data_IF_152017850382
#
_entry.id   IF_152017850382
#
_cell.length_a   1.000
_cell.length_b   1.000
_cell.length_c   1.000
_cell.angle_alpha   90.00
_cell.angle_beta   90.00
_cell.angle_gamma   90.00
#
_symmetry.space_group_name_H-M   'P 1'
#
loop_
_entity.id
_entity.type
_entity.pdbx_description
1 polymer ?
#
# COMPACT_ATOMS: atom_id res chain seq x y z
N UNK A 1 0.33 26.12 -57.00
CA UNK A 1 -0.13 25.05 -56.24
C UNK A 1 0.22 23.27 -56.01
N UNK A 2 0.36 23.45 -54.62
CA UNK A 2 0.63 22.22 -53.86
C UNK A 2 1.22 22.61 -52.40
N UNK A 3 -0.39 22.17 -51.69
CA UNK A 3 -1.04 22.73 -50.57
C UNK A 3 0.12 21.84 -49.46
N UNK A 4 0.14 22.58 -48.73
CA UNK A 4 0.83 22.40 -46.87
C UNK A 4 0.09 21.41 -46.07
N UNK A 5 -0.38 20.41 -46.07
CA UNK A 5 -1.04 20.06 -45.00
C UNK A 5 -0.38 19.58 -43.54
N UNK A 6 -0.21 20.71 -42.97
CA UNK A 6 0.49 20.25 -41.53
C UNK A 6 -1.20 19.41 -40.49
N UNK A 7 -0.43 18.09 -40.24
CA UNK A 7 -0.95 17.09 -39.81
C UNK A 7 -0.63 18.16 -38.04
N UNK A 8 -1.42 18.29 -36.95
CA UNK A 8 -1.66 18.71 -35.97
C UNK A 8 -1.85 17.86 -35.04
N UNK A 9 -0.68 17.12 -34.39
CA UNK A 9 -1.04 16.23 -33.13
C UNK A 9 -1.88 17.12 -32.29
N UNK A 10 -3.02 16.48 -31.87
CA UNK A 10 -3.43 17.07 -30.69
C UNK A 10 -2.80 16.02 -29.85
N UNK A 11 -2.03 16.33 -28.50
CA UNK A 11 -1.67 15.41 -27.26
C UNK A 11 -2.69 15.81 -26.02
N UNK A 12 -3.55 14.74 -26.31
CA UNK A 12 -4.50 14.86 -25.04
C UNK A 12 -3.34 14.81 -23.65
N UNK A 13 -3.27 15.40 -23.16
CA UNK A 13 -3.32 15.22 -21.84
C UNK A 13 -4.07 14.97 -20.74
N UNK A 14 -4.17 13.90 -20.46
CA UNK A 14 -5.24 13.72 -19.27
C UNK A 14 -4.26 14.27 -17.89
N UNK A 15 -5.72 15.30 -17.36
CA UNK A 15 -5.50 15.49 -15.46
C UNK A 15 -5.47 14.85 -15.19
N UNK A 16 -4.42 13.80 -14.14
CA UNK A 16 -4.73 13.26 -13.00
C UNK A 16 -5.22 14.60 -11.61
N UNK A 17 -6.56 14.00 -11.26
CA UNK A 17 -7.34 14.77 -10.44
C UNK A 17 -7.14 13.39 -9.20
N UNK A 18 -5.49 13.58 -8.06
CA UNK A 18 -5.63 13.12 -6.81
C UNK A 18 -6.65 14.11 -5.73
N UNK A 19 -7.71 12.70 -5.07
CA UNK A 19 -8.39 13.36 -3.86
C UNK A 19 -7.62 14.55 -3.09
N UNK A 20 -8.67 16.08 -2.82
CA UNK A 20 -7.82 17.32 -2.04
C UNK A 20 -8.09 16.47 -0.60
N UNK A 21 -7.52 17.21 0.65
CA UNK A 21 -7.79 16.95 1.90
C UNK A 21 -9.51 17.05 2.11
N UNK A 22 -9.95 18.01 1.46
CA UNK A 22 -11.04 17.80 1.62
C UNK A 22 -12.45 16.84 1.28
N UNK A 23 -11.98 16.24 -0.27
CA UNK A 23 -12.50 14.98 -0.39
C UNK A 23 -12.37 13.89 -0.31
N UNK A 24 -10.50 13.75 0.66
CA UNK A 24 -10.45 12.69 1.57
C UNK A 24 -11.49 12.39 3.20
N UNK A 25 -12.48 13.95 3.24
CA UNK A 25 -13.35 13.49 4.63
C UNK A 25 -14.03 12.32 4.40
N UNK A 26 -14.44 12.12 2.88
CA UNK A 26 -15.75 11.59 2.66
C UNK A 26 -15.07 10.50 2.43
N UNK A 27 -13.91 9.99 2.35
CA UNK A 27 -13.28 8.39 2.33
C UNK A 27 -13.01 7.91 3.37
N UNK A 28 -13.27 5.96 3.24
CA UNK A 28 -12.88 5.21 4.63
C UNK A 28 -11.76 4.81 4.64
N UNK A 29 -11.12 4.58 5.54
CA UNK A 29 -9.86 3.83 5.57
C UNK A 29 -9.76 2.46 6.38
N UNK A 30 -8.91 1.99 5.67
CA UNK A 30 -9.06 0.32 6.05
C UNK A 30 -7.62 0.10 6.97
N UNK A 31 -7.50 0.09 8.07
CA UNK A 31 -6.32 0.21 8.88
C UNK A 31 -6.02 -1.41 8.93
N UNK A 32 -4.47 -1.53 8.32
CA UNK A 32 -4.26 -3.26 8.71
C UNK A 32 -2.60 -3.16 9.43
N UNK A 33 -2.56 -3.63 10.44
CA UNK A 33 -1.42 -4.61 10.98
C UNK A 33 -1.24 -5.67 9.99
N UNK A 34 -0.01 -5.24 9.51
CA UNK A 34 0.67 -5.93 8.61
C UNK A 34 0.21 -8.00 9.33
N UNK A 35 1.43 -7.86 10.62
CA UNK A 35 1.67 -9.07 11.11
C UNK A 35 0.25 -9.47 11.17
N UNK A 36 -0.96 -9.31 11.58
CA UNK A 36 -1.52 -9.79 12.20
C UNK A 36 -3.06 -9.76 11.36
N UNK A 37 -3.08 -9.51 9.87
CA UNK A 37 -4.44 -9.95 9.04
C UNK A 37 -4.26 -10.96 8.40
N UNK A 38 -3.26 -10.95 7.58
CA UNK A 38 -3.41 -12.71 7.49
C UNK A 38 -1.60 -13.14 6.88
N UNK A 39 -1.62 -14.26 7.17
CA UNK A 39 -0.54 -15.19 6.35
C UNK A 39 -0.53 -15.35 5.21
N UNK A 40 1.09 -15.68 4.30
CA UNK A 40 1.12 -15.96 2.93
C UNK A 40 0.53 -17.35 2.76
N UNK A 41 1.01 -17.96 4.11
CA UNK A 41 0.75 -20.00 4.22
C UNK A 41 -0.87 -20.03 3.86
N UNK A 42 -1.60 -18.69 4.47
CA UNK A 42 -2.97 -18.72 4.54
C UNK A 42 -3.77 -19.91 5.91
N UNK A 43 -2.48 -19.64 6.84
CA UNK A 43 -3.42 -20.68 7.91
C UNK A 43 -3.85 -19.43 8.84
N UNK A 44 -4.81 -19.91 9.38
CA UNK A 44 -5.80 -19.17 10.35
C UNK A 44 -5.64 -19.17 12.01
N UNK A 45 -4.99 -20.93 12.29
CA UNK A 45 -5.03 -21.56 13.73
C UNK A 45 -3.17 -21.05 13.74
N UNK A 46 -2.20 -20.92 13.17
CA UNK A 46 -0.64 -21.07 13.85
C UNK A 46 -0.89 -20.34 14.97
N UNK A 47 -0.02 -20.42 15.90
CA UNK A 47 -0.16 -19.73 17.33
C UNK A 47 0.77 -18.15 17.12
N UNK A 48 -0.13 -17.79 17.98
CA UNK A 48 0.16 -16.38 18.14
C UNK A 48 0.54 -16.03 19.36
N UNK A 49 1.59 -15.24 19.51
CA UNK A 49 2.01 -14.33 20.66
C UNK A 49 1.90 -13.02 20.96
N UNK A 50 1.20 -12.40 21.50
CA UNK A 50 1.11 -10.71 20.78
C UNK A 50 2.03 -10.23 21.33
N UNK A 51 3.07 -10.50 22.13
CA UNK A 51 3.96 -10.05 22.06
C UNK A 51 5.39 -10.62 20.76
N UNK A 52 5.08 -11.21 20.26
CA UNK A 52 6.03 -11.73 19.01
C UNK A 52 5.24 -11.74 17.34
N UNK A 53 6.26 -11.65 16.43
CA UNK A 53 5.52 -11.68 15.22
C UNK A 53 4.29 -13.07 15.18
N UNK A 54 3.20 -12.28 14.32
CA UNK A 54 2.13 -13.79 14.20
C UNK A 54 2.26 -14.15 12.51
N UNK A 55 3.19 -13.46 11.98
CA UNK A 55 3.71 -14.26 10.29
C UNK A 55 2.77 -13.25 9.72
N UNK A 56 1.73 -12.63 9.66
CA UNK A 56 1.45 -11.92 8.81
C UNK A 56 2.05 -10.75 7.75
N UNK A 57 1.99 -11.09 6.69
CA UNK A 57 2.83 -10.70 5.24
C UNK A 57 2.36 -9.74 4.23
N UNK A 58 2.51 -9.12 3.39
CA UNK A 58 2.07 -8.54 2.39
C UNK A 58 1.90 -9.42 1.43
N UNK A 59 2.27 -10.68 0.87
CA UNK A 59 1.45 -11.94 0.52
C UNK A 59 0.47 -11.99 0.96
N UNK A 60 0.30 -12.13 1.95
CA UNK A 60 -0.92 -12.56 2.85
C UNK A 60 -2.30 -11.57 2.75
N UNK A 61 -2.04 -9.88 2.90
CA UNK A 61 -2.85 -9.08 2.24
C UNK A 61 -3.46 -9.04 1.34
N UNK A 62 -2.13 -9.46 0.24
CA UNK A 62 -2.96 -9.48 -1.26
C UNK A 62 -4.24 -10.24 -1.07
N UNK A 63 -3.51 -11.35 -0.79
CA UNK A 63 -4.96 -12.60 -1.14
C UNK A 63 -6.34 -11.86 -0.47
N UNK A 64 -6.32 -11.30 0.42
CA UNK A 64 -7.29 -10.33 0.73
C UNK A 64 -7.75 -9.25 0.43
N UNK A 65 -6.97 -8.80 -0.51
CA UNK A 65 -7.96 -7.32 -1.03
C UNK A 65 -9.11 -7.24 -1.34
N UNK A 66 -9.78 -8.43 -1.84
CA UNK A 66 -11.00 -7.93 -2.63
C UNK A 66 -12.36 -8.45 -0.88
N UNK A 67 -11.92 -8.91 -0.26
CA UNK A 67 -12.66 -9.17 0.98
C UNK A 67 -12.29 -7.00 1.61
N UNK A 68 -11.61 -6.43 1.43
CA UNK A 68 -11.01 -5.14 2.14
C UNK A 68 -12.63 -4.35 0.83
N UNK A 69 -12.01 -4.60 -0.30
CA UNK A 69 -13.47 -4.17 -1.36
C UNK A 69 -15.00 -4.22 -1.50
N UNK A 70 -15.00 -5.87 -0.91
CA UNK A 70 -16.29 -5.87 -1.09
C UNK A 70 -17.04 -5.23 0.38
N UNK A 71 -16.03 -5.14 1.05
CA UNK A 71 -16.20 -3.92 2.43
C UNK A 71 -16.88 -2.38 2.13
N UNK A 72 -16.59 -2.08 0.89
CA UNK A 72 -16.53 -1.01 0.07
C UNK A 72 -15.42 0.24 0.74
N UNK A 73 -14.24 -0.52 0.80
CA UNK A 73 -13.32 0.54 0.67
C UNK A 73 -12.37 0.29 -0.53
N UNK A 74 -13.06 0.81 -1.49
CA UNK A 74 -12.50 1.21 -2.49
C UNK A 74 -12.17 2.80 -3.18
N UNK A 75 -11.21 3.03 -3.49
CA UNK A 75 -10.57 4.36 -3.94
C UNK A 75 -11.35 4.74 -5.13
N UNK A 76 -11.82 6.07 -5.19
CA UNK A 76 -12.15 6.46 -6.23
C UNK A 76 -10.94 7.61 -6.87
N UNK A 77 -10.12 7.05 -7.42
CA UNK A 77 -9.11 7.76 -9.06
C UNK A 77 -9.79 7.78 -10.48
N UNK A 78 -10.56 8.42 -10.53
CA UNK A 78 -11.18 7.90 -12.04
C UNK A 78 -10.09 8.23 -13.51
N UNK A 79 -9.95 7.19 -13.72
CA UNK A 79 -8.95 7.06 -14.99
C UNK A 79 -7.54 7.04 -14.48
N UNK A 80 -7.12 5.72 -14.99
CA UNK A 80 -5.21 5.29 -14.83
C UNK A 80 -4.90 5.17 -16.20
N UNK A 81 -3.67 6.06 -16.80
CA UNK A 81 -3.36 5.73 -17.87
C UNK A 81 -1.47 6.22 -18.13
N UNK A 82 -1.51 6.95 -16.97
CA UNK A 82 0.12 7.07 -16.86
C UNK A 82 1.08 6.62 -15.36
N UNK A 83 1.46 5.72 -15.48
CA UNK A 83 1.98 5.24 -14.36
C UNK A 83 3.53 5.53 -14.05
N UNK A 84 3.47 6.95 -14.29
CA UNK A 84 4.41 7.93 -13.83
C UNK A 84 4.07 8.82 -13.05
N UNK A 85 3.25 9.01 -12.29
CA UNK A 85 3.15 9.54 -11.35
C UNK A 85 2.55 9.09 -10.31
N UNK A 86 3.75 8.94 -9.18
CA UNK A 86 2.74 8.04 -8.22
C UNK A 86 2.73 9.44 -7.07
N UNK A 87 1.52 10.36 -6.89
CA UNK A 87 0.98 10.89 -6.43
C UNK A 87 -0.53 10.24 -5.77
N UNK A 88 -0.41 9.97 -4.20
CA UNK A 88 -0.97 9.90 -3.73
C UNK A 88 -2.42 9.75 -3.77
N UNK A 89 -3.16 9.42 -3.95
CA UNK A 89 -4.66 9.14 -3.21
C UNK A 89 -3.76 7.18 -2.25
N UNK A 90 -4.66 6.87 -1.10
CA UNK A 90 -4.22 6.22 -0.01
C UNK A 90 -5.96 5.69 0.80
N UNK A 91 -6.36 4.33 1.26
CA UNK A 91 -7.12 3.81 1.47
C UNK A 91 -6.72 2.28 2.56
N UNK A 92 -5.60 2.32 2.08
CA UNK A 92 -5.38 0.46 3.05
C UNK A 92 -4.45 1.78 4.07
N UNK A 93 -4.02 1.48 5.01
CA UNK A 93 -3.16 1.89 5.87
C UNK A 93 -2.46 1.15 6.48
N UNK A 94 -1.40 0.73 6.00
CA UNK A 94 -0.45 -0.62 6.39
C UNK A 94 0.47 -0.05 7.42
N UNK A 95 0.95 -0.82 8.70
CA UNK A 95 1.95 -0.88 9.46
C UNK A 95 3.82 -0.39 8.76
N UNK A 96 4.43 0.40 9.48
CA UNK A 96 5.26 1.15 8.74
C UNK A 96 6.59 -0.69 8.32
N UNK A 97 6.54 0.24 7.06
CA UNK A 97 7.27 -0.95 6.06
C UNK A 97 8.81 -1.04 6.21
N UNK A 98 9.84 -0.23 6.83
CA UNK A 98 10.91 -0.16 7.02
C UNK A 98 11.43 -0.69 8.05
N UNK A 99 12.61 -1.47 8.02
CA UNK A 99 13.51 -2.56 8.75
C UNK A 99 13.49 -2.09 9.85
N UNK A 100 12.89 -2.98 11.13
CA UNK A 100 12.93 -2.71 12.61
C UNK A 100 13.59 -3.51 13.03
N UNK A 101 14.12 -3.16 14.47
CA UNK A 101 14.82 -4.22 15.39
C UNK A 101 14.45 -5.18 15.10
N UNK A 102 15.14 -6.26 14.79
CA UNK A 102 15.77 -7.72 14.83
C UNK A 102 15.63 -8.30 16.01
N UNK A 103 15.31 -8.07 17.31
CA UNK A 103 15.67 -8.27 18.64
C UNK A 103 14.22 -8.69 19.30
N UNK A 104 14.21 -9.87 20.30
CA UNK A 104 13.67 -9.87 21.16
C UNK A 104 13.91 -9.18 22.42
N UNK A 105 13.17 -8.33 22.91
CA UNK A 105 12.81 -7.59 23.81
C UNK A 105 12.09 -7.69 25.35
N UNK A 106 12.76 -7.28 26.31
CA UNK A 106 11.43 -7.50 27.11
C UNK A 106 10.65 -6.68 27.04
N UNK A 107 9.76 -5.90 26.07
CA UNK A 107 8.60 -5.75 25.88
C UNK A 107 7.93 -6.44 24.30
N UNK A 108 9.21 -7.53 24.13
CA UNK A 108 8.03 -7.93 23.20
C UNK A 108 9.18 -7.70 21.37
N UNK A 109 8.37 -8.31 20.58
CA UNK A 109 9.29 -7.93 18.90
C UNK A 109 8.59 -6.62 18.45
N UNK A 110 9.30 -6.19 17.31
CA UNK A 110 8.79 -4.88 16.50
C UNK A 110 7.66 -5.22 15.63
N UNK A 111 7.04 -6.02 15.67
CA UNK A 111 6.18 -6.73 15.45
C UNK A 111 4.64 -5.86 14.96
N UNK A 112 4.47 -4.69 15.14
CA UNK A 112 3.76 -3.69 15.03
C UNK A 112 4.65 -2.41 14.10
N UNK A 113 6.35 -2.81 13.41
CA UNK A 113 6.46 -1.82 12.73
C UNK A 113 7.37 -0.65 13.10
N UNK A 114 6.90 -0.31 14.53
CA UNK A 114 7.30 1.61 14.88
C UNK A 114 8.93 1.48 15.68
N UNK A 115 9.65 0.19 15.61
CA UNK A 115 10.55 0.06 16.01
C UNK A 115 12.28 -0.19 14.88
N UNK A 116 12.21 1.31 14.11
CA UNK A 116 12.75 1.63 13.10
C UNK A 116 14.60 1.69 13.37
N UNK A 117 15.32 0.41 12.28
CA UNK A 117 16.59 0.62 12.38
C UNK A 117 17.39 1.01 11.64
N UNK A 118 16.57 0.95 10.11
CA UNK A 118 17.04 1.04 9.30
C UNK A 118 15.77 1.68 7.93
N UNK A 119 15.98 2.93 7.49
CA UNK A 119 14.56 4.22 6.58
C UNK A 119 15.02 3.31 5.00
N UNK A 120 16.18 2.68 5.21
CA UNK A 120 16.26 2.92 3.15
C UNK A 120 16.42 1.26 2.96
N UNK A 121 16.08 0.14 4.15
CA UNK A 121 15.68 -1.22 4.02
C UNK A 121 14.02 -1.44 4.70
N UNK A 122 13.70 -2.93 3.90
CA UNK A 122 12.49 -3.30 4.33
C UNK A 122 12.44 -4.11 5.37
N UNK A 123 10.92 -4.03 5.98
CA UNK A 123 10.94 -5.21 7.02
C UNK A 123 10.56 -6.63 6.76
N UNK A 124 11.60 -7.44 6.98
CA UNK A 124 12.02 -9.00 6.41
C UNK A 124 10.74 -10.20 6.97
N UNK A 125 10.02 -9.76 7.86
CA UNK A 125 9.10 -10.20 8.80
C UNK A 125 7.83 -9.81 7.45
N UNK A 126 7.63 -8.94 7.27
CA UNK A 126 6.78 -8.84 6.29
C UNK A 126 6.40 -9.25 4.69
N UNK A 127 7.78 -9.41 4.32
CA UNK A 127 8.52 -9.88 3.00
C UNK A 127 9.60 -9.17 1.90
N UNK A 128 9.32 -9.60 1.24
CA UNK A 128 10.82 -8.62 -0.23
C UNK A 128 10.15 -7.42 -0.05
N UNK A 129 11.44 -6.61 -0.94
CA UNK A 129 11.06 -5.30 -1.70
C UNK A 129 10.30 -5.26 -2.91
N UNK A 130 10.29 -6.62 -3.35
CA UNK A 130 9.74 -7.23 -4.98
C UNK A 130 8.29 -7.10 -3.99
N UNK A 131 8.27 -8.01 -3.13
CA UNK A 131 6.75 -8.68 -2.39
C UNK A 131 5.91 -6.81 -2.39
N UNK A 132 6.57 -6.35 -1.72
CA UNK A 132 6.33 -4.57 -1.10
C UNK A 132 5.22 -3.82 -2.99
N UNK A 133 6.24 -4.43 -3.51
CA UNK A 133 6.01 -3.77 -5.08
C UNK A 133 4.57 -4.33 -5.54
N UNK A 134 4.70 -5.93 -5.31
CA UNK A 134 3.83 -6.97 -5.70
C UNK A 134 1.95 -5.81 -4.96
N UNK A 135 2.38 -5.40 -3.77
CA UNK A 135 1.38 -5.00 -2.65
C UNK A 135 0.81 -4.16 -3.64
N UNK A 136 1.51 -3.16 -3.29
CA UNK A 136 1.27 -1.30 -4.57
C UNK A 136 0.72 -1.69 -5.98
N UNK A 137 0.92 -3.13 -6.78
CA UNK A 137 0.80 -3.13 -8.07
C UNK A 137 -0.61 -3.41 -7.93
N UNK A 138 -0.89 -4.76 -6.52
CA UNK A 138 -2.54 -5.65 -6.49
C UNK A 138 -3.11 -4.39 -6.33
N UNK A 139 -3.04 -3.94 -5.71
CA UNK A 139 -4.02 -2.43 -5.32
C UNK A 139 -4.21 -1.31 -6.33
N UNK A 140 -3.15 -1.33 -6.96
CA UNK A 140 -3.21 -0.17 -7.97
C UNK A 140 -4.71 -0.83 -9.10
N UNK A 141 -4.38 -2.23 -9.08
CA UNK A 141 -5.29 -2.88 -10.47
C UNK A 141 -6.32 -3.09 -9.90
N UNK A 142 -6.84 -2.75 -8.39
CA UNK A 142 -7.90 -2.63 -7.92
C UNK A 142 -8.69 -1.21 -8.04
N UNK A 143 -7.89 -0.44 -7.89
CA UNK A 143 -8.14 0.76 -7.92
C UNK A 143 -8.10 1.48 -6.63
N UNK A 144 -7.19 0.78 -5.84
CA UNK A 144 -7.09 0.71 -4.54
C UNK A 144 -5.02 1.20 -4.35
N UNK A 145 -5.41 2.05 -3.39
CA UNK A 145 -4.26 2.65 -3.11
C UNK A 145 -3.83 2.66 -1.39
N UNK A 146 -2.38 3.08 -0.80
CA UNK A 146 -2.07 2.76 0.59
C UNK A 146 -1.47 3.80 0.90
N UNK A 147 -1.58 4.09 2.23
CA UNK A 147 -1.27 5.24 2.85
C UNK A 147 0.24 5.11 3.46
N UNK A 148 1.28 5.86 3.27
CA UNK A 148 2.57 5.63 4.13
C UNK A 148 2.65 6.77 4.90
N UNK A 149 2.48 6.53 6.62
CA UNK A 149 2.53 7.21 7.95
C UNK A 149 4.14 8.54 6.81
N UNK A 150 3.36 9.89 7.29
CA UNK A 150 4.09 10.45 6.56
C UNK A 150 5.38 11.01 7.04
N UNK A 151 6.22 11.42 6.11
CA UNK A 151 7.25 12.32 5.99
C UNK A 151 6.91 13.57 6.76
N UNK A 152 7.27 13.49 8.35
CA UNK A 152 6.98 14.83 8.82
C UNK A 152 8.02 16.08 7.97
N UNK A 153 7.74 17.09 7.80
CA UNK A 153 7.89 18.17 7.27
C UNK A 153 9.02 18.88 8.32
#
# INVERSE_FOLDING_TARGET
MFSRTLFYLSAVSSVVQCLSPSEWRAQSVYQVMTDRFARTDGSTSAPCDLGNYCGGTWGGLIKHLDYIQDMGFTAVCKEVLDLSKLLIDEQVWISPVVKNLNASTADGSSYHGYWAQDIYAVNTNFGSAADLVSLSDALHKRGMVWMKTARLR
#
